data_IF_532877206133
#
_entry.id   IF_532877206133
#
_cell.length_a   1.000
_cell.length_b   1.000
_cell.length_c   1.000
_cell.angle_alpha   90.00
_cell.angle_beta   90.00
_cell.angle_gamma   90.00
#
_symmetry.space_group_name_H-M   'P 1'
#
loop_
_entity.id
_entity.type
_entity.pdbx_description
1 polymer ?
#
# COMPACT_ATOMS: atom_id res chain seq x y z
N UNK A 1 6.73 -1.32 17.46
CA UNK A 1 6.61 -0.24 17.87
C UNK A 1 7.23 0.27 16.39
N UNK A 2 6.65 1.32 15.71
CA UNK A 2 7.28 2.06 14.24
C UNK A 2 8.13 2.99 14.80
N UNK A 3 9.73 2.99 14.25
CA UNK A 3 9.89 4.16 14.66
C UNK A 3 9.19 5.01 14.07
N UNK A 4 9.01 6.60 14.53
CA UNK A 4 8.40 7.41 14.02
C UNK A 4 8.78 8.26 12.84
N UNK A 5 9.77 8.22 11.85
CA UNK A 5 10.67 8.13 10.50
C UNK A 5 10.14 7.32 9.57
N UNK A 6 10.06 6.18 9.73
CA UNK A 6 8.89 5.51 9.59
C UNK A 6 7.54 5.24 9.19
N UNK A 7 7.10 6.14 10.19
CA UNK A 7 5.90 6.24 10.29
C UNK A 7 5.63 7.43 9.02
N UNK A 8 5.91 8.44 9.23
CA UNK A 8 6.30 9.75 8.34
C UNK A 8 6.28 9.28 7.00
N UNK A 9 7.45 8.40 6.77
CA UNK A 9 7.62 7.82 5.57
C UNK A 9 6.22 7.17 4.92
N UNK A 10 5.70 6.34 5.94
CA UNK A 10 4.05 5.92 5.07
C UNK A 10 3.31 6.72 4.97
N UNK A 11 2.99 7.58 5.86
CA UNK A 11 2.25 9.00 5.49
C UNK A 11 2.48 9.56 4.37
N UNK A 12 3.58 9.78 3.97
CA UNK A 12 4.24 10.85 2.89
C UNK A 12 3.77 9.65 1.63
N UNK A 13 4.20 8.62 1.44
CA UNK A 13 3.73 7.56 0.30
C UNK A 13 2.49 7.65 0.24
N UNK A 14 1.29 7.40 1.17
CA UNK A 14 0.48 7.64 1.02
C UNK A 14 -0.29 8.69 0.23
N UNK A 15 -0.09 9.89 1.09
CA UNK A 15 0.34 11.45 0.37
C UNK A 15 -0.12 11.62 -1.14
N UNK A 16 1.52 11.11 -1.10
CA UNK A 16 2.16 11.49 -2.53
C UNK A 16 1.34 10.38 -3.87
N UNK A 17 1.02 8.83 -3.57
CA UNK A 17 -0.03 7.76 -4.51
C UNK A 17 -1.23 8.61 -4.35
N UNK A 18 -2.04 8.76 -2.92
CA UNK A 18 -3.44 9.84 -3.40
C UNK A 18 -3.38 10.67 -4.77
N UNK A 19 -2.32 11.57 -4.35
CA UNK A 19 -2.36 12.37 -5.31
C UNK A 19 -1.77 12.08 -6.76
N UNK A 20 -1.11 11.23 -7.03
CA UNK A 20 -1.16 11.05 -8.66
C UNK A 20 -2.29 10.04 -8.92
N UNK A 21 -3.30 9.28 -7.87
CA UNK A 21 -4.32 8.38 -8.32
C UNK A 21 -5.12 9.47 -8.85
N UNK A 22 -5.69 10.35 -7.92
CA UNK A 22 -6.37 11.71 -7.99
C UNK A 22 -5.80 12.24 -9.24
N UNK A 23 -4.59 12.69 -9.53
CA UNK A 23 -4.66 12.99 -10.35
C UNK A 23 -5.00 12.78 -12.42
N UNK A 24 -4.17 11.38 -11.86
CA UNK A 24 -4.17 10.75 -13.52
C UNK A 24 -4.07 9.21 -13.41
N UNK A 25 -3.98 8.35 -12.49
CA UNK A 25 -3.95 6.92 -12.57
C UNK A 25 -5.30 6.60 -12.61
N UNK A 26 -6.22 6.94 -11.52
CA UNK A 26 -8.31 6.32 -12.07
C UNK A 26 -8.54 6.32 -13.11
N UNK A 27 -7.76 7.44 -14.04
CA UNK A 27 -8.36 7.07 -15.51
C UNK A 27 -7.37 6.44 -16.70
N UNK A 28 -6.40 5.86 -16.09
CA UNK A 28 -5.61 5.16 -16.48
C UNK A 28 -5.82 3.56 -16.43
N UNK A 29 -6.22 3.21 -15.26
CA UNK A 29 -6.13 1.64 -14.40
C UNK A 29 -7.85 1.61 -13.97
N UNK A 30 -8.15 0.23 -14.34
CA UNK A 30 -9.34 -0.49 -13.66
C UNK A 30 -9.19 -1.75 -13.63
N UNK A 31 -10.04 -2.31 -12.80
CA UNK A 31 -9.93 -3.54 -12.47
C UNK A 31 -10.91 -4.97 -13.13
N UNK A 32 -9.97 -5.32 -14.07
CA UNK A 32 -11.42 -6.26 -14.73
C UNK A 32 -11.30 -7.80 -14.44
N UNK A 33 -11.04 -7.88 -12.68
CA UNK A 33 -10.56 -9.08 -12.04
C UNK A 33 -12.28 -9.44 -11.96
N UNK A 34 -12.32 -10.52 -10.91
CA UNK A 34 -13.53 -10.77 -10.17
C UNK A 34 -13.25 -10.02 -8.94
N UNK A 35 -12.35 -9.36 -8.87
CA UNK A 35 -12.04 -8.98 -7.27
C UNK A 35 -12.07 -7.46 -8.01
N UNK A 36 -12.85 -7.07 -8.58
CA UNK A 36 -12.94 -5.48 -9.06
C UNK A 36 -13.43 -4.57 -8.56
N UNK A 37 -14.40 -4.98 -7.25
CA UNK A 37 -14.66 -4.16 -6.12
C UNK A 37 -14.40 -4.69 -4.63
N UNK A 38 -13.06 -4.53 -4.06
CA UNK A 38 -12.51 -4.55 -3.18
C UNK A 38 -12.39 -4.23 -1.99
N UNK A 39 -12.56 -4.09 -0.85
CA UNK A 39 -12.70 -3.47 0.63
C UNK A 39 -11.48 -2.29 0.66
N UNK A 40 -10.65 -2.41 0.17
CA UNK A 40 -9.61 -1.47 0.08
C UNK A 40 -9.12 -0.84 -1.39
N UNK A 41 -8.16 0.23 -1.09
CA UNK A 41 -8.48 1.23 -2.63
C UNK A 41 -6.95 0.67 -2.97
N UNK A 42 -6.99 1.37 -4.71
CA UNK A 42 -5.77 1.03 -4.95
C UNK A 42 -4.53 1.69 -4.90
N UNK A 43 -4.85 3.44 -3.99
CA UNK A 43 -3.67 3.84 -3.06
C UNK A 43 -3.31 3.09 -1.58
N UNK A 44 -4.31 2.32 -1.01
CA UNK A 44 -3.58 1.63 0.06
C UNK A 44 -2.85 0.14 -0.26
N UNK A 45 -2.96 -0.30 -1.02
CA UNK A 45 -2.74 -1.30 -1.74
C UNK A 45 -0.91 -0.88 -2.52
N UNK A 46 -1.30 0.10 -3.59
CA UNK A 46 0.22 0.50 -3.74
C UNK A 46 1.27 1.06 -2.51
N UNK A 47 0.91 1.72 -1.11
CA UNK A 47 1.12 2.37 -0.31
C UNK A 47 1.96 1.35 0.17
N UNK A 48 1.63 -0.02 0.57
CA UNK A 48 1.95 -1.07 1.41
C UNK A 48 3.01 -1.77 0.16
N UNK A 49 2.91 -1.53 -0.82
CA UNK A 49 4.01 -2.10 -1.99
C UNK A 49 5.09 -1.21 -1.96
N UNK A 50 5.01 -0.01 -1.90
CA UNK A 50 6.28 0.59 -2.34
C UNK A 50 6.69 0.93 -0.53
N UNK A 51 5.94 1.12 0.61
CA UNK A 51 6.81 1.36 1.13
C UNK A 51 7.86 0.04 2.26
N UNK A 52 6.48 -1.19 1.67
CA UNK A 52 7.95 -2.70 2.20
C UNK A 52 8.94 -2.73 1.19
N UNK A 53 8.67 -2.62 -0.48
CA UNK A 53 9.67 -2.99 -1.00
C UNK A 53 11.15 -1.50 -0.66
N UNK A 54 10.71 -0.37 0.15
CA UNK A 54 12.08 0.64 0.21
C UNK A 54 12.40 0.18 1.68
N UNK A 55 11.89 -0.65 2.46
CA UNK A 55 11.99 -0.59 3.62
C UNK A 55 12.78 -2.09 4.00
N UNK A 56 12.71 -3.21 3.32
CA UNK A 56 12.95 -4.39 3.43
C UNK A 56 13.61 -5.15 1.63
N UNK A 57 13.48 -4.40 1.00
CA UNK A 57 13.77 -4.85 -0.34
C UNK A 57 13.18 -6.17 -0.41
N UNK A 58 11.87 -6.84 -0.32
CA UNK A 58 12.03 -8.08 -0.36
C UNK A 58 11.74 -8.33 -1.82
N UNK A 59 12.51 -9.58 -1.91
CA UNK A 59 12.82 -10.44 -3.71
C UNK A 59 11.47 -11.55 -3.93
N UNK A 60 10.50 -11.43 -2.46
CA UNK A 60 9.12 -12.24 -3.02
C UNK A 60 7.74 -11.79 -2.31
N UNK A 61 6.96 -11.88 -3.00
CA UNK A 61 5.26 -11.17 -2.32
C UNK A 61 5.02 -12.04 -1.06
N UNK A 62 5.41 -13.44 -1.07
CA UNK A 62 5.45 -13.60 0.59
C UNK A 62 5.59 -12.73 1.32
N UNK A 63 7.12 -12.44 1.47
CA UNK A 63 7.68 -11.43 2.39
C UNK A 63 6.99 -9.66 2.44
N UNK A 64 6.11 -9.80 1.51
CA UNK A 64 5.87 -8.10 1.60
C UNK A 64 4.20 -8.38 2.92
N UNK A 65 3.87 -9.87 1.96
CA UNK A 65 2.12 -10.30 2.68
C UNK A 65 2.90 -9.92 4.20
N UNK A 66 3.40 -10.76 4.70
CA UNK A 66 4.05 -10.87 6.02
C UNK A 66 4.31 -9.93 6.53
N UNK A 67 5.42 -9.40 6.23
CA UNK A 67 5.67 -7.73 6.82
C UNK A 67 4.29 -6.98 7.22
N UNK A 68 3.53 -6.85 5.83
CA UNK A 68 2.30 -6.03 5.91
C UNK A 68 1.37 -6.56 7.02
N UNK A 69 1.19 -8.17 7.41
CA UNK A 69 0.03 -8.02 8.33
C UNK A 69 0.51 -8.07 9.56
N UNK A 70 2.01 -8.07 9.66
CA UNK A 70 2.89 -8.16 10.99
C UNK A 70 2.80 -6.45 11.66
N UNK A 71 3.02 -5.29 10.65
CA UNK A 71 3.34 -3.95 11.21
C UNK A 71 2.23 -3.55 10.64
N UNK A 72 1.29 -3.35 9.62
CA UNK A 72 0.68 -2.32 8.88
C UNK A 72 -0.82 -2.66 9.23
N UNK A 73 -1.03 -3.78 9.53
CA UNK A 73 -2.57 -4.69 9.87
C UNK A 73 -3.75 -3.58 10.37
N UNK A 74 -3.05 -2.56 11.29
CA UNK A 74 -3.77 -1.60 12.15
C UNK A 74 -4.20 -0.28 11.26
N UNK A 75 -3.38 -0.10 10.47
CA UNK A 75 -3.79 1.00 9.32
C UNK A 75 -4.36 0.68 8.21
N UNK A 76 -4.29 -0.03 7.53
CA UNK A 76 -4.80 -0.75 6.45
C UNK A 76 -5.65 -2.78 6.56
N UNK A 77 -6.83 -2.43 7.67
CA UNK A 77 -7.26 -3.86 7.89
C UNK A 77 -8.38 -4.49 7.27
N UNK A 78 -8.26 -3.88 5.95
CA UNK A 78 -9.03 -4.73 4.60
C UNK A 78 -8.65 -5.14 3.55
N UNK A 79 -7.24 -4.96 3.52
CA UNK A 79 -6.15 -5.27 2.70
C UNK A 79 -5.50 -6.07 3.29
N UNK A 80 -5.28 -6.91 4.01
CA UNK A 80 -4.39 -7.71 4.50
C UNK A 80 -5.08 -9.34 5.65
#
# INVERSE_FOLDING_TARGET
MIIKDKECRLIEIFFYGSKKYESDLKFLCERFSNNGEPKFSDVELMTVYLFVMHHEQPFKIKHIHRFAKEYLNSWFPDLL
#
